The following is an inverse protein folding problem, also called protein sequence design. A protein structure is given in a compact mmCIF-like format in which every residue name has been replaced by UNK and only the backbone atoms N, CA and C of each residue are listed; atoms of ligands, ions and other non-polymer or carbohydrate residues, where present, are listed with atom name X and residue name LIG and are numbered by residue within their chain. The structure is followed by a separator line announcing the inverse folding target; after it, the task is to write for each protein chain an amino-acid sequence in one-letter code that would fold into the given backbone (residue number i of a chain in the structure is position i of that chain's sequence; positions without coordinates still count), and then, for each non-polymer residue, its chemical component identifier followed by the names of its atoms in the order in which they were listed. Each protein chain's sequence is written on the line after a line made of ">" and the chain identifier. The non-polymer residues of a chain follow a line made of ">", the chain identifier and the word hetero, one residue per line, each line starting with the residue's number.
data_IF_789598579769
#
_entry.id   IF_789598579769
#
_cell.length_a   1.000
_cell.length_b   1.000
_cell.length_c   1.000
_cell.angle_alpha   90.00
_cell.angle_beta   90.00
_cell.angle_gamma   90.00
#
_symmetry.space_group_name_H-M   'P 1'
#
loop_
_entity.id
_entity.type
_entity.pdbx_description
1 polymer ?
#
# COMPACT_ATOMS: atom_id res chain seq x y z
N UNK A 1 -12.04 4.64 16.86
CA UNK A 1 -10.79 3.73 16.74
C UNK A 1 -9.36 4.50 17.55
N UNK A 2 -9.35 4.34 18.91
CA UNK A 2 -8.45 5.23 19.72
C UNK A 2 -6.82 5.06 19.19
N UNK A 3 -6.26 5.70 18.19
CA UNK A 3 -4.87 5.99 17.58
C UNK A 3 -4.90 7.67 17.26
N UNK A 4 -4.34 8.13 18.51
CA UNK A 4 -4.62 9.59 17.64
C UNK A 4 -3.74 9.86 16.45
N UNK A 5 -2.30 9.42 16.59
CA UNK A 5 -1.18 9.70 15.64
C UNK A 5 -2.30 8.96 14.44
N UNK A 6 -3.08 8.18 14.22
CA UNK A 6 -3.53 7.40 12.96
C UNK A 6 -4.60 8.73 12.41
N UNK A 7 -5.43 8.94 13.14
CA UNK A 7 -6.42 10.09 12.96
C UNK A 7 -5.94 11.43 12.10
N UNK A 8 -4.75 11.45 12.82
CA UNK A 8 -3.95 12.98 11.88
C UNK A 8 -3.83 12.96 10.57
N UNK A 9 -3.65 11.42 10.13
CA UNK A 9 -3.19 11.37 8.48
C UNK A 9 -4.73 10.59 7.98
N UNK A 10 -5.68 10.11 8.70
CA UNK A 10 -6.44 9.17 7.71
C UNK A 10 -7.69 8.99 8.48
N UNK A 11 -9.03 9.72 7.62
CA UNK A 11 -9.80 9.58 7.92
C UNK A 11 -10.72 8.36 7.38
N UNK A 12 -11.35 7.51 8.13
CA UNK A 12 -12.04 6.14 7.77
C UNK A 12 -13.54 6.40 7.22
N UNK A 13 -13.61 5.87 6.17
CA UNK A 13 -15.32 5.86 5.87
C UNK A 13 -15.56 4.50 5.81
N UNK A 14 -16.95 3.96 6.40
CA UNK A 14 -17.37 2.34 6.02
C UNK A 14 -19.11 2.57 6.05
N UNK A 15 -19.88 1.34 5.37
CA UNK A 15 -20.90 1.54 5.52
C UNK A 15 -21.24 0.03 6.36
N UNK A 16 -20.13 -0.23 7.13
CA UNK A 16 -19.85 -1.27 8.15
C UNK A 16 -18.71 -1.16 8.95
N UNK A 17 -19.11 -0.45 10.45
CA UNK A 17 -18.77 -0.75 11.57
C UNK A 17 -17.83 -1.69 11.97
N UNK A 18 -18.30 -2.76 12.36
CA UNK A 18 -17.87 -4.59 12.51
C UNK A 18 -17.03 -4.64 11.89
N UNK A 19 -16.88 -4.89 10.45
CA UNK A 19 -16.10 -5.60 9.50
C UNK A 19 -14.82 -4.24 9.47
N UNK A 20 -14.98 -3.29 9.43
CA UNK A 20 -14.10 -2.00 9.62
C UNK A 20 -13.14 -2.14 10.66
N UNK A 21 -13.70 -2.35 12.11
CA UNK A 21 -12.77 -2.48 12.99
C UNK A 21 -11.97 -4.19 13.16
N UNK A 22 -12.56 -4.79 12.54
CA UNK A 22 -11.71 -6.28 11.84
C UNK A 22 -10.79 -6.34 11.43
N UNK A 23 -10.66 -5.36 10.21
CA UNK A 23 -10.05 -5.02 9.21
C UNK A 23 -8.87 -3.99 9.88
N UNK A 24 -9.42 -3.04 10.18
CA UNK A 24 -8.49 -2.03 11.15
C UNK A 24 -8.30 -2.08 12.21
N UNK A 25 -7.82 -3.21 12.49
CA UNK A 25 -6.64 -4.31 13.63
C UNK A 25 -5.51 -2.96 14.22
N UNK A 26 -5.38 -3.34 15.44
CA UNK A 26 -4.13 -2.55 15.93
C UNK A 26 -2.94 -2.36 15.18
N UNK A 27 -2.51 -3.62 14.52
CA UNK A 27 -1.55 -3.85 13.69
C UNK A 27 -1.44 -3.69 12.17
N UNK A 28 -2.98 -3.62 11.73
CA UNK A 28 -3.18 -3.10 10.36
C UNK A 28 -3.01 -1.62 10.14
N UNK A 29 -3.52 -0.90 11.28
CA UNK A 29 -2.86 0.46 11.93
C UNK A 29 -1.77 0.61 11.80
N UNK A 30 -1.17 0.08 12.52
CA UNK A 30 0.43 -0.09 12.53
C UNK A 30 1.13 -0.16 11.32
N UNK A 31 1.12 -0.80 10.08
CA UNK A 31 1.76 -1.42 8.60
C UNK A 31 0.87 -0.06 8.24
N UNK A 32 -0.38 0.53 8.00
CA UNK A 32 -0.43 1.55 7.37
C UNK A 32 0.20 3.13 7.59
N UNK A 33 0.80 3.24 8.85
CA UNK A 33 1.64 4.14 9.22
C UNK A 33 2.60 3.79 9.18
N UNK A 34 3.31 2.60 9.01
CA UNK A 34 4.89 2.21 8.30
C UNK A 34 4.65 2.83 6.74
N UNK A 35 4.07 2.34 6.21
CA UNK A 35 3.76 2.70 4.64
C UNK A 35 3.03 4.28 4.41
N UNK A 36 2.33 4.84 4.99
CA UNK A 36 2.62 6.11 4.84
C UNK A 36 3.85 6.84 5.55
N UNK A 37 4.35 6.45 6.49
CA UNK A 37 6.14 6.95 6.76
C UNK A 37 7.45 6.67 5.58
N UNK A 38 7.01 5.62 4.89
CA UNK A 38 8.05 5.46 4.20
C UNK A 38 8.12 6.21 2.27
N UNK A 39 6.41 6.13 2.06
CA UNK A 39 6.20 6.46 0.75
C UNK A 39 6.40 8.37 0.86
N UNK A 40 6.15 8.94 2.49
CA UNK A 40 6.10 9.91 3.04
C UNK A 40 5.31 11.15 1.64
N UNK A 41 4.18 10.50 0.88
CA UNK A 41 2.93 11.25 -0.21
C UNK A 41 1.26 10.57 0.97
N UNK A 42 1.01 11.15 -0.19
CA UNK A 42 -0.64 10.71 0.16
C UNK A 42 -0.94 9.63 -0.38
N UNK A 43 -1.32 8.31 0.47
CA UNK A 43 -2.10 7.24 0.31
C UNK A 43 -3.16 7.23 0.54
N UNK A 44 -4.29 6.66 -0.23
CA UNK A 44 -5.50 5.97 0.25
C UNK A 44 -5.81 4.49 -0.26
N UNK A 45 -6.34 4.06 0.70
CA UNK A 45 -6.41 2.30 0.34
C UNK A 45 -8.41 2.35 0.84
N UNK A 46 -8.25 1.39 0.15
CA UNK A 46 -10.05 0.92 0.34
C UNK A 46 -9.86 -0.95 0.27
N UNK A 47 -10.39 -1.10 1.09
CA UNK A 47 -11.35 -2.60 1.18
C UNK A 47 -12.38 -3.15 0.14
N UNK A 48 -12.55 -3.63 -0.45
CA UNK A 48 -13.54 -4.44 -0.95
C UNK A 48 -13.63 -5.64 -1.94
N UNK A 49 -14.74 -6.37 -1.84
CA UNK A 49 -14.60 -7.47 -2.06
C UNK A 49 -13.87 -8.33 -1.93
N UNK A 50 -13.58 -8.85 -1.15
CA UNK A 50 -12.08 -8.99 -0.42
C UNK A 50 -10.77 -9.02 -1.15
N UNK A 51 -10.78 -7.93 -1.95
CA UNK A 51 -9.53 -7.10 -2.20
C UNK A 51 -8.64 -5.65 -1.67
N UNK A 52 -7.68 -5.12 -1.73
CA UNK A 52 -7.28 -4.25 -1.17
C UNK A 52 -6.47 -3.22 -2.31
N UNK A 53 -7.23 -2.17 -2.34
CA UNK A 53 -6.64 -1.15 -3.21
C UNK A 53 -5.66 0.17 -2.44
N UNK A 54 -4.39 0.29 -3.24
CA UNK A 54 -4.12 1.27 -2.29
C UNK A 54 -3.41 1.94 -3.43
N UNK A 55 -3.16 3.20 -3.52
CA UNK A 55 -3.04 4.47 -4.40
C UNK A 55 -1.85 5.32 -3.81
N UNK A 56 -0.78 5.47 -4.11
CA UNK A 56 0.12 6.27 -3.54
C UNK A 56 0.36 7.05 -4.50
N UNK A 57 0.24 8.54 -4.13
CA UNK A 57 0.47 9.48 -5.04
C UNK A 57 2.49 9.87 -5.23
N UNK A 58 2.90 9.11 -6.71
CA UNK A 58 3.93 9.72 -6.27
C UNK A 58 4.61 10.56 -7.68
N UNK A 59 5.89 11.36 -7.96
CA UNK A 59 6.25 11.76 -8.35
C UNK A 59 7.19 11.05 -9.60
N UNK A 60 7.24 10.11 -8.97
CA UNK A 60 9.00 9.17 -9.97
C UNK A 60 7.81 8.22 -10.90
N UNK A 61 8.24 8.27 -12.56
CA UNK A 61 7.91 7.21 -13.59
C UNK A 61 7.82 5.98 -12.99
N UNK A 62 7.09 5.14 -11.94
CA UNK A 62 6.70 4.16 -12.16
C UNK A 62 6.14 3.46 -13.27
N UNK A 63 7.16 2.24 -13.17
CA UNK A 63 6.68 1.56 -14.48
C UNK A 63 6.65 1.98 -15.69
N UNK A 64 7.05 3.16 -15.86
CA UNK A 64 7.34 3.74 -17.27
C UNK A 64 8.56 3.92 -18.33
N UNK A 65 8.49 3.29 -19.25
CA UNK A 65 9.26 3.13 -20.06
C UNK A 65 10.28 4.60 -20.40
N UNK A 66 11.87 4.69 -20.29
CA UNK A 66 12.12 5.75 -20.63
C UNK A 66 12.61 5.45 -21.82
N UNK A 67 12.24 6.37 -22.95
CA UNK A 67 12.19 6.22 -24.68
C UNK A 67 13.69 6.55 -25.09
N UNK A 68 14.62 7.21 -24.12
CA UNK A 68 15.86 7.48 -24.54
C UNK A 68 16.69 6.54 -23.75
N UNK A 69 16.16 5.70 -23.29
CA UNK A 69 16.89 4.50 -22.81
C UNK A 69 17.10 3.29 -23.76
N UNK A 70 17.61 2.47 -23.93
CA UNK A 70 17.33 1.21 -24.24
C UNK A 70 17.01 -0.10 -22.91
N UNK A 71 15.95 -0.66 -23.59
CA UNK A 71 15.45 -1.77 -22.53
C UNK A 71 16.46 -2.43 -22.15
N UNK A 72 17.45 -2.68 -23.06
CA UNK A 72 18.28 -3.85 -22.85
C UNK A 72 19.29 -3.16 -21.90
N UNK A 73 19.41 -1.81 -21.45
CA UNK A 73 20.53 -1.52 -20.78
C UNK A 73 19.97 -2.16 -19.15
N UNK A 74 21.65 -2.61 -18.57
CA UNK A 74 21.08 -2.99 -17.31
C UNK A 74 20.67 -2.04 -15.98
N UNK A 75 20.64 -0.60 -16.27
CA UNK A 75 20.35 0.60 -15.91
C UNK A 75 18.59 0.18 -15.67
N UNK A 76 18.71 -0.03 -17.21
CA UNK A 76 16.96 0.09 -17.00
C UNK A 76 16.29 -0.75 -16.52
N UNK A 77 17.04 -2.30 -16.66
CA UNK A 77 16.20 -3.28 -15.91
C UNK A 77 16.37 -3.28 -14.37
N UNK A 78 17.64 -2.49 -13.81
CA UNK A 78 17.31 -2.03 -12.58
C UNK A 78 16.32 -1.85 -12.08
N UNK A 79 16.31 -0.56 -12.94
CA UNK A 79 14.74 0.13 -12.38
C UNK A 79 13.41 -0.19 -12.37
N UNK A 80 13.42 -1.15 -13.07
CA UNK A 80 12.06 -1.88 -13.22
C UNK A 80 11.97 -3.25 -12.35
N UNK A 81 13.26 -3.02 -11.89
CA UNK A 81 13.57 -4.55 -10.50
C UNK A 81 13.00 -3.65 -9.60
N UNK A 82 13.66 -2.70 -9.01
CA UNK A 82 13.57 -1.41 -7.94
C UNK A 82 11.82 -1.52 -7.95
N UNK A 83 11.16 -1.34 -8.84
CA UNK A 83 9.85 -0.58 -9.29
C UNK A 83 9.23 -2.25 -8.65
N UNK A 84 9.17 -3.30 -8.86
CA UNK A 84 8.56 -4.27 -8.93
C UNK A 84 8.69 -4.43 -7.06
N UNK A 85 10.18 -4.92 -6.83
CA UNK A 85 10.70 -4.98 -5.24
C UNK A 85 9.41 -4.35 -4.56
N UNK A 86 9.51 -2.81 -4.52
CA UNK A 86 8.61 -1.86 -4.13
C UNK A 86 7.22 -2.66 -4.22
N UNK A 87 6.32 -2.95 -4.88
CA UNK A 87 5.09 -3.48 -5.00
C UNK A 87 4.87 -4.72 -4.50
N UNK A 88 6.59 -5.86 -3.51
CA UNK A 88 6.38 -6.70 -3.15
C UNK A 88 6.42 -6.24 -1.63
N UNK A 89 6.94 -5.17 -1.47
CA UNK A 89 7.62 -4.91 -0.14
C UNK A 89 6.36 -4.21 0.31
N UNK A 90 5.41 -3.05 -0.31
CA UNK A 90 3.51 -3.27 0.07
C UNK A 90 3.01 -3.74 0.77
N UNK A 91 3.14 -5.24 -0.10
CA UNK A 91 2.22 -6.36 0.36
C UNK A 91 3.15 -7.02 1.56
N UNK A 92 4.12 -6.90 1.70
CA UNK A 92 4.43 -7.47 2.98
C UNK A 92 4.40 -6.63 4.24
N UNK A 93 4.61 -4.92 4.02
CA UNK A 93 4.46 -4.13 4.76
C UNK A 93 2.81 -4.33 5.42
N UNK A 94 2.12 -4.51 4.94
CA UNK A 94 0.60 -4.77 4.94
C UNK A 94 0.37 -5.79 5.85
N UNK A 95 1.35 -6.69 5.71
CA UNK A 95 1.17 -8.01 5.90
C UNK A 95 -0.31 -8.49 5.47
N UNK A 96 -0.44 -8.55 3.83
CA UNK A 96 -1.31 -9.17 2.91
C UNK A 96 -1.12 -10.81 3.07
N UNK A 97 -0.33 -10.93 3.21
CA UNK A 97 -0.03 -12.58 2.62
C UNK A 97 -0.68 -13.25 3.87
N UNK A 98 -1.49 -12.39 4.71
CA UNK A 98 -1.20 -13.42 6.66
C UNK A 98 -2.73 -13.58 5.94
N UNK A 99 -3.42 -15.40 6.48
CA UNK A 99 -4.52 -16.00 5.44
C UNK A 99 -6.02 -15.08 6.14
N UNK A 100 -6.05 -13.99 6.49
CA UNK A 100 -7.15 -13.43 6.85
C UNK A 100 -8.47 -13.26 6.19
N UNK A 101 -8.26 -13.60 4.77
CA UNK A 101 -8.71 -13.43 3.44
C UNK A 101 -9.92 -14.47 3.01
N UNK A 102 -9.97 -15.61 3.27
CA UNK A 102 -10.54 -17.15 3.22
C UNK A 102 -11.90 -17.10 4.37
N UNK A 103 -12.98 -16.22 3.36
CA UNK A 103 -14.59 -16.84 3.88
C UNK A 103 -14.70 -17.83 3.08
N UNK A 104 -14.67 -19.05 3.22
CA UNK A 104 -15.50 -20.15 3.26
C UNK A 104 -16.90 -20.04 3.90
#
# INVERSE_FOLDING_TARGET
>A
MENPDFEKYFDVYTTDQVEARYILSTSMLANIMTLKKRFNSTIHIAFLNSSVYIAISWDKKFLEPNLNKSLLEESTIHQYLDDIWLCLDVIEELNLNTRIWTKT
#
